data_IF_209982126399
#
_entry.id   IF_209982126399
#
_cell.length_a   1.000
_cell.length_b   1.000
_cell.length_c   1.000
_cell.angle_alpha   90.00
_cell.angle_beta   90.00
_cell.angle_gamma   90.00
#
_symmetry.space_group_name_H-M   'P 1'
#
loop_
_entity.id
_entity.type
_entity.pdbx_description
1 polymer ?
#
# COMPACT_ATOMS: atom_id res chain seq x y z
N UNK A 1 30.86 -25.73 16.31
CA UNK A 1 29.70 -25.25 15.47
C UNK A 1 28.47 -24.69 16.09
N UNK A 2 28.45 -22.91 15.76
CA UNK A 2 26.77 -22.37 16.52
C UNK A 2 25.73 -22.85 15.06
N UNK A 3 24.62 -23.59 16.16
CA UNK A 3 23.64 -23.52 15.73
C UNK A 3 22.57 -22.18 16.52
N UNK A 4 21.80 -21.87 15.00
CA UNK A 4 20.66 -21.10 15.66
C UNK A 4 19.77 -21.41 15.06
N UNK A 5 18.48 -21.17 16.24
CA UNK A 5 17.69 -21.25 15.62
C UNK A 5 16.76 -20.12 14.61
N UNK A 6 16.41 -20.90 13.46
CA UNK A 6 16.25 -19.93 12.46
C UNK A 6 14.66 -19.70 12.76
N UNK A 7 13.88 -20.02 13.71
CA UNK A 7 12.14 -20.16 14.02
C UNK A 7 11.89 -18.79 13.90
N UNK A 8 12.53 -17.90 14.66
CA UNK A 8 12.57 -16.50 15.63
C UNK A 8 13.49 -15.81 15.03
N UNK A 9 12.71 -15.21 13.55
CA UNK A 9 13.96 -13.84 13.04
C UNK A 9 12.91 -12.91 13.32
N UNK A 10 14.11 -11.71 13.49
CA UNK A 10 13.57 -10.47 13.57
C UNK A 10 14.36 -9.86 12.25
N UNK A 11 13.50 -8.66 11.59
CA UNK A 11 13.79 -7.67 10.99
C UNK A 11 14.46 -6.64 11.93
N UNK A 12 15.43 -5.98 11.42
CA UNK A 12 15.97 -4.75 11.96
C UNK A 12 16.22 -3.66 11.07
N UNK A 13 15.17 -1.79 11.21
CA UNK A 13 15.82 -1.69 10.37
C UNK A 13 15.59 -0.07 10.71
N UNK A 14 15.97 1.12 9.80
CA UNK A 14 15.61 2.28 10.81
C UNK A 14 15.05 2.72 10.13
N UNK A 15 14.45 4.07 10.75
CA UNK A 15 13.21 4.76 10.11
C UNK A 15 13.71 6.07 10.64
N UNK A 16 12.95 7.33 9.77
CA UNK A 16 13.43 8.62 9.42
C UNK A 16 12.71 9.26 10.79
N UNK A 17 13.31 10.37 11.22
CA UNK A 17 12.40 11.25 11.82
C UNK A 17 10.58 11.75 11.78
N UNK A 18 10.75 11.65 10.39
CA UNK A 18 9.74 12.32 9.94
C UNK A 18 8.67 11.41 9.55
N UNK A 19 9.05 10.23 9.91
CA UNK A 19 8.26 9.23 9.72
C UNK A 19 7.78 8.10 11.18
N UNK A 20 8.97 8.08 12.02
CA UNK A 20 8.79 7.39 13.11
C UNK A 20 7.06 7.80 14.26
N UNK A 21 7.03 9.37 13.77
CA UNK A 21 5.93 9.75 14.59
C UNK A 21 4.56 8.85 14.33
N UNK A 22 4.69 8.09 13.16
CA UNK A 22 3.50 7.32 12.34
C UNK A 22 3.34 6.05 12.96
N UNK A 23 4.50 5.84 13.23
CA UNK A 23 4.90 4.08 13.49
C UNK A 23 4.50 3.63 14.81
N UNK A 24 3.65 2.63 15.30
CA UNK A 24 3.27 1.67 16.85
C UNK A 24 3.36 0.62 16.39
N UNK A 25 3.27 -0.01 17.50
CA UNK A 25 4.26 -1.65 18.02
C UNK A 25 1.81 -2.41 17.58
N UNK A 26 2.67 -3.16 16.77
CA UNK A 26 1.62 -4.17 16.66
C UNK A 26 1.60 -3.96 15.05
N UNK A 27 1.79 -2.88 14.51
CA UNK A 27 1.45 -2.98 12.74
C UNK A 27 2.10 -3.92 11.78
N UNK A 28 1.41 -4.17 11.09
CA UNK A 28 1.98 -4.94 10.05
C UNK A 28 2.96 -4.52 8.90
N UNK A 29 3.79 -5.29 8.77
CA UNK A 29 4.98 -4.86 8.28
C UNK A 29 5.22 -6.11 6.64
N UNK A 30 5.43 -5.47 5.10
CA UNK A 30 5.64 -6.31 3.94
C UNK A 30 6.83 -6.48 4.18
N UNK A 31 8.25 -7.49 4.30
CA UNK A 31 9.64 -7.14 3.91
C UNK A 31 9.49 -8.19 2.26
N UNK A 32 10.49 -7.53 2.04
CA UNK A 32 10.74 -7.93 0.63
C UNK A 32 12.10 -8.24 1.13
N UNK A 33 12.68 -9.35 0.51
CA UNK A 33 14.34 -10.04 1.13
C UNK A 33 15.28 -9.66 -0.21
N UNK A 34 16.06 -8.93 -0.75
CA UNK A 34 16.95 -8.40 -1.52
C UNK A 34 17.75 -9.99 -2.07
N UNK A 35 17.65 -10.83 -1.51
CA UNK A 35 18.30 -12.33 -1.85
C UNK A 35 17.25 -13.00 -2.55
N UNK A 36 16.15 -12.94 -2.47
CA UNK A 36 15.18 -14.16 -2.53
C UNK A 36 13.96 -13.12 -3.58
N UNK A 37 14.01 -13.13 -5.09
CA UNK A 37 13.53 -12.48 -5.99
C UNK A 37 11.52 -13.25 -5.53
N UNK A 38 10.85 -11.89 -5.56
CA UNK A 38 9.77 -12.06 -5.75
C UNK A 38 9.34 -13.00 -4.41
N UNK A 39 9.66 -13.13 -3.02
CA UNK A 39 9.24 -13.24 -2.04
C UNK A 39 8.88 -12.44 -0.72
N UNK A 40 7.45 -11.85 -0.50
CA UNK A 40 7.10 -11.15 0.53
C UNK A 40 6.74 -11.98 1.56
N UNK A 41 7.81 -11.76 2.82
CA UNK A 41 6.79 -12.10 4.23
C UNK A 41 6.57 -11.04 5.02
N UNK A 42 5.54 -11.35 5.62
CA UNK A 42 4.61 -10.47 6.97
C UNK A 42 5.50 -10.88 8.07
N UNK A 43 5.52 -9.59 8.52
CA UNK A 43 6.19 -9.65 9.87
C UNK A 43 5.25 -8.45 10.79
N UNK A 44 5.58 -8.05 12.15
CA UNK A 44 4.59 -7.30 12.71
C UNK A 44 5.59 -6.57 13.20
N UNK A 45 5.42 -5.36 13.47
CA UNK A 45 6.06 -4.16 14.38
C UNK A 45 5.97 -4.38 15.58
N UNK A 46 7.35 -4.83 16.22
CA UNK A 46 7.41 -4.84 17.85
C UNK A 46 7.75 -3.82 18.53
N UNK A 47 8.71 -3.43 17.76
CA UNK A 47 9.44 -2.15 18.78
C UNK A 47 10.16 -0.88 18.10
N UNK A 48 9.66 -0.02 18.80
CA UNK A 48 9.98 1.42 18.14
C UNK A 48 11.08 1.96 18.95
N UNK A 49 12.50 2.39 18.72
CA UNK A 49 13.41 2.87 19.47
C UNK A 49 12.80 4.37 19.88
N UNK A 50 12.53 4.41 21.36
CA UNK A 50 12.55 6.27 22.08
C UNK A 50 13.68 7.16 21.87
N UNK A 51 15.22 6.27 21.61
CA UNK A 51 15.83 6.92 21.20
C UNK A 51 16.48 7.01 19.55
N UNK A 52 16.87 8.56 19.64
CA UNK A 52 17.71 8.35 17.81
C UNK A 52 18.65 7.99 18.01
N UNK A 53 19.43 7.86 16.91
CA UNK A 53 20.40 7.78 16.34
C UNK A 53 21.08 8.39 15.43
N UNK A 54 22.11 9.11 15.25
CA UNK A 54 22.78 10.02 14.16
C UNK A 54 23.31 9.47 13.14
N UNK A 55 23.38 9.11 11.92
CA UNK A 55 24.15 8.41 10.97
C UNK A 55 23.95 9.49 10.18
N UNK A 56 25.63 10.14 9.62
CA UNK A 56 25.48 10.64 8.40
C UNK A 56 25.26 12.13 8.50
N UNK A 57 24.87 12.33 9.74
CA UNK A 57 23.95 14.04 9.82
C UNK A 57 22.19 13.36 10.13
N UNK A 58 21.70 12.41 9.53
CA UNK A 58 20.66 12.31 9.40
C UNK A 58 20.12 11.78 10.40
N UNK A 59 19.03 11.78 11.37
CA UNK A 59 18.65 11.24 12.65
C UNK A 59 17.67 9.69 12.38
N UNK A 60 17.87 8.66 13.13
CA UNK A 60 17.22 7.82 12.45
C UNK A 60 17.13 6.82 13.80
N UNK A 61 15.66 6.36 13.60
CA UNK A 61 15.12 5.53 14.90
C UNK A 61 15.31 4.18 14.69
N UNK A 62 15.54 3.08 15.36
CA UNK A 62 15.81 1.84 15.51
C UNK A 62 14.46 1.01 15.45
N UNK A 63 13.95 0.20 14.03
CA UNK A 63 12.64 -0.52 14.73
C UNK A 63 13.29 -2.31 14.33
N UNK A 64 12.24 -2.70 15.43
CA UNK A 64 12.31 -4.30 14.68
C UNK A 64 11.08 -4.51 14.90
N UNK A 65 10.93 -5.65 14.05
CA UNK A 65 9.59 -6.44 13.37
C UNK A 65 10.17 -7.88 13.43
N UNK A 66 8.93 -8.53 14.16
CA UNK A 66 8.86 -9.98 14.44
C UNK A 66 8.77 -10.52 12.46
N UNK A 67 9.27 -11.43 11.90
CA UNK A 67 8.95 -11.89 11.18
C UNK A 67 8.29 -13.49 11.18
N UNK A 68 7.59 -13.94 10.36
CA UNK A 68 6.70 -14.86 9.70
C UNK A 68 7.60 -15.74 9.32
N UNK A 69 7.89 -16.51 8.61
CA UNK A 69 8.56 -16.93 8.02
C UNK A 69 7.95 -18.55 7.46
N UNK A 70 7.02 -18.58 6.27
CA UNK A 70 6.42 -19.76 5.67
C UNK A 70 7.44 -21.43 5.50
N UNK A 71 7.35 -22.13 5.92
CA UNK A 71 7.57 -23.35 6.01
C UNK A 71 8.49 -23.79 5.00
N UNK A 72 8.32 -23.23 3.86
CA UNK A 72 9.00 -23.66 2.44
C UNK A 72 9.68 -22.55 2.03
N UNK A 73 9.94 -21.64 3.11
CA UNK A 73 10.87 -20.21 2.48
C UNK A 73 12.34 -20.28 3.42
N UNK A 74 13.60 -20.40 2.91
CA UNK A 74 14.76 -20.47 3.96
C UNK A 74 15.12 -18.99 3.67
N UNK A 75 15.35 -18.31 5.17
CA UNK A 75 15.71 -17.24 5.01
C UNK A 75 17.14 -17.41 6.07
N UNK A 76 17.95 -16.96 5.83
CA UNK A 76 19.55 -16.16 6.34
C UNK A 76 19.86 -15.40 7.49
N UNK A 77 20.11 -15.21 8.36
CA UNK A 77 20.56 -14.39 9.22
C UNK A 77 21.66 -13.21 7.94
N UNK A 78 21.46 -11.91 8.30
CA UNK A 78 22.24 -11.18 7.78
C UNK A 78 21.77 -11.16 6.19
N UNK A 79 20.85 -11.14 5.72
CA UNK A 79 19.86 -10.69 4.35
C UNK A 79 19.45 -9.29 4.79
N UNK A 80 19.70 -8.59 3.57
CA UNK A 80 19.30 -6.91 3.45
C UNK A 80 18.01 -7.17 3.16
N UNK A 81 16.94 -6.65 4.11
CA UNK A 81 15.45 -6.25 3.15
C UNK A 81 14.92 -5.18 3.30
N UNK A 82 14.26 -4.65 2.42
CA UNK A 82 13.28 -3.59 2.37
C UNK A 82 11.77 -3.54 3.28
N UNK A 83 11.85 -3.14 4.41
CA UNK A 83 10.43 -3.13 4.87
C UNK A 83 9.47 -2.26 4.55
N UNK A 84 8.26 -2.38 4.04
CA UNK A 84 7.12 -1.50 4.07
C UNK A 84 5.98 -1.60 5.13
N UNK A 85 5.34 -0.37 5.78
CA UNK A 85 4.52 -0.22 6.80
C UNK A 85 3.84 -0.10 6.37
N UNK A 86 2.54 -0.76 6.62
CA UNK A 86 1.21 -0.83 6.16
C UNK A 86 0.54 0.67 7.46
N UNK A 87 0.24 1.95 6.93
CA UNK A 87 0.29 2.98 8.37
C UNK A 87 -1.49 2.85 8.46
N UNK A 88 -2.33 2.30 7.17
CA UNK A 88 -3.63 2.56 7.14
C UNK A 88 -4.23 1.28 5.89
N UNK A 89 -5.34 1.14 6.50
CA UNK A 89 -5.68 -0.08 5.09
C UNK A 89 -7.45 -0.44 5.34
N UNK A 90 -8.05 -0.80 3.86
CA UNK A 90 -9.30 -1.02 4.59
C UNK A 90 -9.81 -1.71 3.37
N UNK A 91 -10.15 -2.80 3.67
CA UNK A 91 -10.71 -4.50 3.43
C UNK A 91 -12.17 -4.31 3.09
N UNK A 92 -12.30 -4.52 1.91
CA UNK A 92 -13.87 -4.60 1.38
C UNK A 92 -14.37 -3.70 1.25
N UNK A 93 -14.28 -2.24 0.42
CA UNK A 93 -14.19 -1.41 -0.14
C UNK A 93 -13.96 -1.33 -1.41
N UNK A 94 -15.13 -0.21 -1.62
CA UNK A 94 -15.12 0.00 -3.20
C UNK A 94 -14.19 0.74 -3.94
N UNK A 95 -13.57 0.32 -4.76
CA UNK A 95 -12.12 1.58 -5.16
C UNK A 95 -12.32 1.62 -6.73
N UNK A 96 -12.40 2.17 -7.07
CA UNK A 96 -11.83 2.88 -8.91
C UNK A 96 -10.20 3.41 -8.70
N UNK A 97 -9.71 3.24 -10.03
CA UNK A 97 -8.77 4.01 -10.37
C UNK A 97 -8.65 5.55 -10.45
N UNK A 98 -7.88 6.11 -9.97
CA UNK A 98 -7.33 7.38 -9.76
C UNK A 98 -7.96 8.12 -10.65
N UNK A 99 -7.31 7.95 -11.96
CA UNK A 99 -7.44 8.37 -12.85
C UNK A 99 -8.51 8.31 -13.96
N UNK A 100 -9.80 7.75 -12.67
CA UNK A 100 -11.23 7.70 -13.68
C UNK A 100 -12.14 8.90 -12.82
N UNK A 101 -11.38 9.57 -11.80
CA UNK A 101 -11.95 10.05 -10.64
C UNK A 101 -11.75 11.61 -11.23
N UNK A 102 -12.36 12.69 -11.29
CA UNK A 102 -12.58 14.07 -11.86
C UNK A 102 -12.51 15.05 -10.05
N UNK A 103 -11.11 15.70 -10.09
CA UNK A 103 -11.46 16.54 -8.53
C UNK A 103 -11.74 18.22 -9.35
N UNK A 104 -12.68 18.79 -8.65
CA UNK A 104 -13.23 20.02 -8.93
C UNK A 104 -13.55 20.96 -8.14
N UNK A 105 -12.36 21.64 -7.50
CA UNK A 105 -12.31 22.37 -6.07
C UNK A 105 -12.30 21.32 -4.77
N UNK A 106 -13.29 21.72 -3.91
CA UNK A 106 -13.71 20.54 -2.95
C UNK A 106 -14.46 19.26 -2.99
N UNK A 107 -15.04 19.27 -4.53
CA UNK A 107 -15.76 18.07 -4.74
C UNK A 107 -15.01 17.49 -5.80
N UNK A 108 -15.26 15.70 -5.64
CA UNK A 108 -15.36 14.69 -6.49
C UNK A 108 -16.15 14.50 -7.27
N UNK A 109 -15.88 14.02 -8.48
CA UNK A 109 -17.01 13.48 -9.72
C UNK A 109 -16.11 12.46 -10.01
N UNK A 110 -17.28 11.14 -10.79
CA UNK A 110 -17.68 10.07 -11.83
C UNK A 110 -18.10 10.26 -12.69
N UNK A 111 -17.79 9.51 -13.81
CA UNK A 111 -18.91 9.75 -15.28
C UNK A 111 -19.74 8.35 -14.96
N UNK A 112 -20.55 8.02 -14.88
CA UNK A 112 -21.64 6.95 -15.04
C UNK A 112 -22.15 7.00 -16.17
N UNK A 113 -22.22 5.71 -16.37
CA UNK A 113 -22.39 5.09 -17.79
C UNK A 113 -23.90 5.23 -17.45
N UNK A 114 -24.82 6.45 -18.35
CA UNK A 114 -26.42 6.14 -18.53
C UNK A 114 -27.33 5.77 -20.03
N UNK A 115 -26.67 5.19 -20.90
CA UNK A 115 -26.87 4.74 -22.05
C UNK A 115 -26.73 3.09 -21.52
N UNK A 116 -27.61 2.46 -22.74
CA UNK A 116 -27.78 0.65 -22.63
C UNK A 116 -26.63 0.31 -22.91
N UNK A 117 -26.06 -1.04 -22.64
CA UNK A 117 -24.66 -1.60 -22.53
C UNK A 117 -24.81 -2.00 -24.14
N UNK A 118 -24.28 -1.53 -24.72
CA UNK A 118 -23.71 -1.86 -26.21
C UNK A 118 -24.42 -0.73 -27.37
N UNK A 119 -25.21 0.63 -26.65
CA UNK A 119 -25.58 1.38 -27.57
C UNK A 119 -24.08 2.14 -28.72
N UNK A 120 -24.10 2.24 -29.70
CA UNK A 120 -23.67 2.85 -30.89
C UNK A 120 -23.09 4.37 -29.82
N UNK A 121 -23.67 4.92 -29.47
CA UNK A 121 -23.17 6.17 -28.42
C UNK A 121 -23.76 5.90 -26.96
N UNK A 122 -21.94 5.96 -26.67
CA UNK A 122 -22.12 5.43 -24.76
C UNK A 122 -22.49 7.11 -24.18
N UNK A 123 -23.26 7.36 -23.62
CA UNK A 123 -23.59 8.71 -22.78
C UNK A 123 -22.97 8.39 -21.06
N UNK A 124 -22.92 9.31 -20.62
CA UNK A 124 -22.19 9.58 -19.64
C UNK A 124 -22.20 10.67 -18.71
N UNK A 125 -23.01 10.27 -17.69
CA UNK A 125 -23.87 11.65 -16.75
C UNK A 125 -22.93 11.77 -15.29
N UNK A 126 -22.15 12.60 -14.78
CA UNK A 126 -21.43 13.20 -13.96
C UNK A 126 -22.44 13.19 -12.89
N UNK A 127 -21.69 12.40 -11.82
CA UNK A 127 -21.93 11.91 -10.28
C UNK A 127 -21.19 12.37 -9.41
N UNK A 128 -21.56 13.19 -8.52
CA UNK A 128 -20.82 13.37 -7.27
C UNK A 128 -20.78 12.51 -6.12
N UNK A 129 -18.72 11.84 -5.88
CA UNK A 129 -18.96 11.27 -5.34
C UNK A 129 -18.40 11.49 -3.69
N UNK A 130 -18.32 10.60 -2.78
CA UNK A 130 -17.28 10.97 -1.44
C UNK A 130 -15.94 9.45 -2.09
N UNK A 131 -15.09 10.28 -1.86
CA UNK A 131 -13.52 9.54 -1.61
C UNK A 131 -13.26 9.43 -0.23
N UNK A 132 -12.34 8.54 -0.22
CA UNK A 132 -11.43 7.89 1.31
C UNK A 132 -10.37 7.74 0.80
N UNK A 133 -9.86 6.85 1.54
CA UNK A 133 -8.17 6.47 0.84
C UNK A 133 -7.90 6.22 -0.44
N UNK A 134 -6.86 7.08 -1.03
CA UNK A 134 -6.06 6.50 -1.75
C UNK A 134 -4.09 5.31 -1.90
N UNK A 135 -4.35 5.13 -2.84
CA UNK A 135 -3.00 4.19 -3.04
C UNK A 135 -1.91 4.89 -3.77
N UNK A 136 -2.76 6.06 -4.79
CA UNK A 136 -2.29 6.61 -5.53
C UNK A 136 -2.46 5.70 -7.30
N UNK A 137 -3.05 4.70 -7.10
CA UNK A 137 -3.18 4.22 -8.24
C UNK A 137 -4.54 4.15 -8.17
N UNK A 138 -5.08 3.53 -6.99
CA UNK A 138 -6.92 3.30 -6.73
C UNK A 138 -7.15 4.43 -5.42
N UNK A 139 -8.18 4.82 -5.45
CA UNK A 139 -9.22 5.72 -4.84
C UNK A 139 -10.62 5.16 -4.40
N UNK A 140 -10.33 5.17 -2.70
CA UNK A 140 -11.82 4.57 -2.12
C UNK A 140 -13.21 5.56 -2.59
N UNK A 141 -14.12 4.61 -2.65
CA UNK A 141 -15.42 5.86 -3.23
C UNK A 141 -16.21 5.19 -1.91
N UNK A 142 -16.48 6.01 -0.96
CA UNK A 142 -17.28 6.06 0.29
C UNK A 142 -18.81 5.86 0.22
N UNK A 143 -19.21 6.85 -0.65
CA UNK A 143 -20.72 7.19 -1.13
C UNK A 143 -20.60 7.39 -2.46
N UNK A 144 -21.81 7.61 -3.20
CA UNK A 144 -21.82 8.29 -4.51
C UNK A 144 -21.81 6.78 -5.41
N UNK A 145 -21.66 5.80 -5.82
CA UNK A 145 -21.90 4.74 -6.44
C UNK A 145 -21.79 3.31 -5.89
N UNK A 146 -21.94 2.30 -6.58
CA UNK A 146 -22.43 1.01 -5.94
C UNK A 146 -21.52 0.07 -7.28
N UNK A 147 -21.65 -1.00 -6.29
CA UNK A 147 -20.59 -2.44 -6.79
C UNK A 147 -21.53 -2.86 -8.08
N UNK A 148 -21.13 -2.63 -9.15
CA UNK A 148 -21.84 -3.05 -10.51
C UNK A 148 -22.13 -1.72 -11.38
N UNK A 149 -21.85 -1.04 -10.57
CA UNK A 149 -21.84 0.49 -11.75
C UNK A 149 -21.20 0.73 -12.35
N UNK A 150 -21.16 0.88 -13.54
CA UNK A 150 -19.82 1.33 -15.15
C UNK A 150 -19.76 3.00 -14.88
N UNK A 151 -18.29 2.23 -14.90
CA UNK A 151 -17.82 3.73 -14.83
C UNK A 151 -16.85 4.48 -16.37
N UNK A 152 -16.83 5.44 -16.57
CA UNK A 152 -16.04 5.92 -17.85
C UNK A 152 -14.50 5.67 -17.00
N UNK A 153 -14.08 4.60 -18.19
CA UNK A 153 -12.41 4.32 -17.94
C UNK A 153 -11.65 5.72 -18.68
N UNK A 154 -10.21 5.58 -18.45
CA UNK A 154 -9.55 6.66 -18.87
C UNK A 154 -9.53 5.77 -20.23
N UNK A 155 -9.33 6.73 -21.69
CA UNK A 155 -8.84 6.39 -23.13
C UNK A 155 -7.73 5.67 -23.04
N UNK A 156 -6.64 4.77 -23.13
CA UNK A 156 -5.74 4.32 -23.36
C UNK A 156 -5.35 5.25 -24.88
N UNK A 157 -5.12 6.35 -24.82
CA UNK A 157 -4.17 6.37 -25.95
C UNK A 157 -3.26 5.41 -26.77
N UNK A 158 -3.80 4.10 -27.44
CA UNK A 158 -2.26 3.55 -28.34
C UNK A 158 -1.45 4.59 -29.03
N UNK A 159 -0.48 4.81 -28.41
CA UNK A 159 0.96 5.07 -29.06
C UNK A 159 1.28 4.11 -30.27
N UNK A 160 0.79 5.15 -31.57
CA UNK A 160 1.11 4.31 -32.99
C UNK A 160 2.50 4.36 -32.96
N UNK A 161 3.01 3.40 -32.89
CA UNK A 161 4.47 3.25 -33.79
C UNK A 161 5.01 3.69 -34.84
#
# INVERSE_FOLDING_TARGET
ATVADMSNMLFRGNVDETDVGKLHEGMPVKLTIGALQNVELDATLEYVSPKATEDNGVILFEVKAAVRIPADVFVRAGYSANASVMIQSREGVLTLPESTVEFEGDKTYVHMLTSAEGAEEQTFDKHEVKIGLSDGMNIEITEGVAAGDKIRGVKEEKKKK
#
